data_IF_603494754462
#
_entry.id   IF_603494754462
#
_cell.length_a   1.000
_cell.length_b   1.000
_cell.length_c   1.000
_cell.angle_alpha   90.00
_cell.angle_beta   90.00
_cell.angle_gamma   90.00
#
_symmetry.space_group_name_H-M   'P 1'
#
loop_
_entity.id
_entity.type
_entity.pdbx_description
1 polymer ?
#
# COMPACT_ATOMS: atom_id res chain seq x y z
N UNK A 1 1.27 8.77 17.72
CA UNK A 1 0.82 7.64 16.92
C UNK A 1 1.59 6.47 17.88
N UNK A 2 0.60 5.81 19.09
CA UNK A 2 1.41 5.47 19.83
C UNK A 2 2.46 3.83 19.30
N UNK A 3 1.76 3.59 18.21
CA UNK A 3 1.56 2.28 17.52
C UNK A 3 2.95 2.14 16.75
N UNK A 4 3.16 3.21 16.56
CA UNK A 4 4.58 3.48 15.43
C UNK A 4 5.81 2.97 16.83
N UNK A 5 6.92 2.63 15.93
CA UNK A 5 8.03 1.82 15.99
C UNK A 5 7.96 0.54 17.54
N UNK A 6 6.33 0.26 17.72
CA UNK A 6 6.60 -0.76 18.73
C UNK A 6 6.66 -2.18 17.85
N UNK A 7 7.07 -3.11 18.78
CA UNK A 7 7.20 -4.53 18.29
C UNK A 7 5.31 -5.15 18.77
N UNK A 8 5.06 -5.89 17.73
CA UNK A 8 3.89 -6.99 18.08
C UNK A 8 3.62 -7.45 19.73
N UNK A 9 4.18 -7.49 20.25
CA UNK A 9 3.82 -8.14 21.58
C UNK A 9 3.50 -6.89 22.68
N UNK A 10 4.53 -5.56 22.26
CA UNK A 10 4.36 -4.69 23.05
C UNK A 10 2.32 -3.88 22.17
N UNK A 11 2.59 -3.56 21.28
CA UNK A 11 1.34 -3.19 20.45
C UNK A 11 0.03 -4.33 21.32
N UNK A 12 0.09 -5.31 21.10
CA UNK A 12 -1.19 -6.43 21.83
C UNK A 12 -0.88 -5.78 23.21
N UNK A 13 0.04 -5.70 23.92
CA UNK A 13 -0.40 -5.46 25.26
C UNK A 13 -0.38 -3.89 25.32
N UNK A 14 -0.43 -2.53 24.72
CA UNK A 14 -1.22 -1.65 24.86
C UNK A 14 -2.82 -1.73 24.20
N UNK A 15 -2.94 -2.20 23.28
CA UNK A 15 -4.35 -2.97 22.90
C UNK A 15 -5.56 -3.34 24.43
N UNK A 16 -4.84 -4.56 24.68
CA UNK A 16 -5.37 -4.70 25.95
C UNK A 16 -5.80 -4.01 27.28
N UNK A 17 -4.98 -3.44 27.16
CA UNK A 17 -4.62 -2.10 28.43
C UNK A 17 -5.82 -0.98 27.79
N UNK A 18 -5.73 -0.47 26.93
CA UNK A 18 -6.68 0.49 26.52
C UNK A 18 -7.96 -0.18 26.05
N UNK A 19 -8.46 -1.45 25.86
CA UNK A 19 -9.37 -2.04 25.90
C UNK A 19 -10.14 -1.98 27.01
N UNK A 20 -9.33 -1.98 28.36
CA UNK A 20 -9.82 -2.32 29.75
C UNK A 20 -9.78 -0.95 30.22
N UNK A 21 -9.37 -0.06 29.83
CA UNK A 21 -9.68 1.26 30.04
C UNK A 21 -10.83 1.58 30.58
N UNK A 22 -11.33 2.62 31.90
CA UNK A 22 -12.54 3.29 32.19
C UNK A 22 -12.49 4.62 32.09
N UNK A 23 -11.70 5.12 31.18
CA UNK A 23 -11.70 6.94 30.91
C UNK A 23 -11.69 6.74 29.41
N UNK A 24 -12.30 8.08 28.80
CA UNK A 24 -12.05 8.42 27.47
C UNK A 24 -10.90 8.42 26.94
N UNK A 25 -10.32 8.09 25.77
CA UNK A 25 -9.03 7.71 25.49
C UNK A 25 -9.28 8.51 23.73
N UNK A 26 -7.75 9.37 23.74
CA UNK A 26 -8.23 9.67 22.25
C UNK A 26 -6.76 9.47 21.27
N UNK A 27 -7.17 8.64 20.83
CA UNK A 27 -6.11 8.16 20.04
C UNK A 27 -5.64 8.80 18.39
N UNK A 28 -4.78 8.63 18.02
CA UNK A 28 -4.29 9.14 16.66
C UNK A 28 -3.16 8.13 16.11
N UNK A 29 -3.85 7.16 15.20
CA UNK A 29 -2.69 5.90 14.61
C UNK A 29 -3.26 6.02 13.10
N UNK A 30 -2.11 5.12 12.54
CA UNK A 30 -2.16 4.86 11.19
C UNK A 30 -2.36 3.06 11.21
N UNK A 31 -2.63 2.34 12.46
CA UNK A 31 -2.51 1.04 12.52
C UNK A 31 -4.08 0.87 12.20
N UNK A 32 -4.70 0.11 11.16
CA UNK A 32 -5.92 -0.21 11.37
C UNK A 32 -6.39 -1.56 12.43
N UNK A 33 -5.27 -2.33 12.58
CA UNK A 33 -5.70 -3.85 13.72
C UNK A 33 -5.88 -2.76 14.67
N UNK A 34 -4.75 -1.94 15.43
CA UNK A 34 -5.06 -0.85 16.38
C UNK A 34 -6.47 -0.81 16.41
N UNK A 35 -7.01 0.38 15.79
CA UNK A 35 -8.07 1.54 15.79
C UNK A 35 -8.98 0.52 15.71
N UNK A 36 -9.06 -1.06 15.11
CA UNK A 36 -10.14 -1.71 14.79
C UNK A 36 -10.75 -2.85 16.20
N UNK A 37 -9.34 -2.82 16.87
CA UNK A 37 -9.51 -3.32 17.98
C UNK A 37 -10.01 -2.20 19.53
N UNK A 38 -9.60 -1.41 19.43
CA UNK A 38 -9.37 -0.27 20.70
C UNK A 38 -10.50 0.98 20.69
N UNK A 39 -10.69 1.09 19.08
CA UNK A 39 -11.40 2.55 19.18
C UNK A 39 -13.31 2.04 18.34
N UNK A 40 -14.34 2.82 19.53
CA UNK A 40 -15.35 2.50 19.41
C UNK A 40 -15.81 3.61 18.75
N UNK A 41 -15.54 4.60 17.98
CA UNK A 41 -15.82 5.61 17.70
C UNK A 41 -14.56 6.42 16.80
N UNK A 42 -15.08 7.02 15.33
CA UNK A 42 -14.14 7.61 14.55
C UNK A 42 -14.51 8.38 13.77
N UNK A 43 -13.19 9.71 14.50
CA UNK A 43 -13.47 10.84 14.15
C UNK A 43 -12.31 11.61 12.90
N UNK A 44 -13.29 11.73 11.98
CA UNK A 44 -13.15 11.74 10.47
C UNK A 44 -12.64 13.31 10.46
N UNK A 45 -11.50 13.81 9.92
CA UNK A 45 -11.65 15.15 10.09
C UNK A 45 -11.10 15.75 8.24
N UNK A 46 -12.53 16.24 7.48
CA UNK A 46 -12.16 16.67 6.15
C UNK A 46 -12.53 18.13 6.56
N UNK A 47 -12.28 19.17 5.27
CA UNK A 47 -12.50 20.08 4.97
C UNK A 47 -12.68 20.94 6.10
N UNK A 48 -11.64 21.01 6.99
CA UNK A 48 -11.71 21.50 8.56
C UNK A 48 -12.72 20.96 8.92
N UNK A 49 -13.58 20.52 8.98
CA UNK A 49 -14.75 19.91 9.74
C UNK A 49 -14.21 18.24 10.53
N UNK A 50 -15.03 17.99 11.60
CA UNK A 50 -14.91 16.82 12.32
C UNK A 50 -16.27 16.11 11.83
N UNK A 51 -16.17 15.08 11.59
CA UNK A 51 -16.99 14.09 11.63
C UNK A 51 -17.19 12.82 12.49
N UNK A 52 -17.91 12.58 13.13
CA UNK A 52 -18.08 11.61 13.79
C UNK A 52 -18.62 10.91 13.54
N UNK A 53 -18.08 9.15 13.77
CA UNK A 53 -18.37 7.84 13.48
C UNK A 53 -18.67 6.84 14.21
N UNK A 54 -20.25 6.68 14.64
CA UNK A 54 -19.72 5.31 15.81
C UNK A 54 -19.66 3.97 14.49
N UNK A 55 -18.87 3.39 15.38
CA UNK A 55 -18.14 1.83 15.13
C UNK A 55 -16.53 2.17 14.67
N UNK A 56 -16.36 0.93 14.92
CA UNK A 56 -14.55 0.77 14.43
C UNK A 56 -14.01 1.04 12.81
N UNK A 57 -12.76 0.99 12.90
CA UNK A 57 -11.87 1.85 11.69
C UNK A 57 -13.14 1.19 10.15
N UNK A 58 -13.00 -0.55 10.48
CA UNK A 58 -13.47 -1.39 9.42
C UNK A 58 -14.96 -0.66 8.84
N UNK A 59 -16.02 -0.71 9.85
CA UNK A 59 -17.26 -0.12 9.41
C UNK A 59 -17.33 0.99 9.28
N UNK A 60 -16.36 1.88 9.82
CA UNK A 60 -16.23 3.16 9.16
C UNK A 60 -15.97 3.22 7.39
N UNK A 61 -14.49 2.34 7.02
CA UNK A 61 -13.86 2.78 5.87
C UNK A 61 -15.26 1.79 4.87
N UNK A 62 -15.68 0.89 4.87
CA UNK A 62 -16.74 0.21 4.41
C UNK A 62 -18.17 1.32 4.20
N UNK A 63 -18.76 1.66 5.16
CA UNK A 63 -19.95 3.05 5.16
C UNK A 63 -19.36 4.16 4.22
N UNK A 64 -18.00 4.82 4.65
CA UNK A 64 -17.85 5.86 3.45
C UNK A 64 -17.49 5.34 2.22
N UNK A 65 -16.84 4.69 1.84
CA UNK A 65 -16.73 3.80 0.56
C UNK A 65 -18.31 3.56 0.07
N UNK A 66 -18.95 3.10 0.81
CA UNK A 66 -20.49 3.17 0.48
C UNK A 66 -21.28 4.25 -0.01
N UNK A 67 -20.80 5.09 1.13
CA UNK A 67 -21.65 6.95 0.49
C UNK A 67 -21.37 7.56 -0.52
N UNK A 68 -19.50 7.15 -0.90
CA UNK A 68 -19.22 7.64 -1.87
C UNK A 68 -19.44 7.24 -3.41
N UNK A 69 -19.13 5.87 -3.27
CA UNK A 69 -20.04 5.25 -4.42
C UNK A 69 -21.58 5.77 -4.65
N UNK A 70 -22.85 6.02 -3.80
CA UNK A 70 -24.08 6.10 -3.94
C UNK A 70 -24.07 7.79 -4.53
N UNK A 71 -22.82 8.25 -3.49
CA UNK A 71 -22.92 9.84 -3.90
C UNK A 71 -22.34 9.80 -5.56
N UNK A 72 -21.32 8.89 -5.85
CA UNK A 72 -20.82 9.44 -7.35
C UNK A 72 -21.68 9.41 -8.48
N UNK A 73 -22.95 7.86 -7.84
CA UNK A 73 -23.80 7.73 -8.94
C UNK A 73 -25.25 8.76 -9.36
N UNK A 74 -25.44 9.34 -7.95
CA UNK A 74 -26.09 10.45 -7.85
C UNK A 74 -25.69 11.92 -8.90
N UNK A 75 -24.44 11.70 -8.56
CA UNK A 75 -23.86 13.18 -9.28
C UNK A 75 -23.80 12.60 -11.04
N UNK A 76 -23.46 11.47 -10.99
CA UNK A 76 -23.24 11.08 -12.62
C UNK A 76 -24.87 11.34 -13.13
N UNK A 77 -26.01 10.72 -12.30
CA UNK A 77 -27.62 10.94 -12.72
C UNK A 77 -27.85 12.46 -12.91
N UNK A 78 -27.22 13.47 -12.53
CA UNK A 78 -27.66 14.34 -12.52
C UNK A 78 -27.25 15.00 -13.16
N UNK A 79 -25.86 15.13 -13.33
CA UNK A 79 -25.38 15.76 -14.41
C UNK A 79 -25.93 15.20 -16.05
N UNK A 80 -26.17 13.62 -16.06
CA UNK A 80 -26.73 13.03 -17.51
C UNK A 80 -27.93 14.19 -17.35
N UNK A 81 -29.05 14.08 -16.70
CA UNK A 81 -30.15 14.92 -16.68
C UNK A 81 -29.55 16.17 -16.96
N UNK A 82 -29.09 16.96 -16.59
CA UNK A 82 -28.13 18.72 -16.96
C UNK A 82 -27.97 18.55 -18.23
N UNK A 83 -27.31 17.66 -19.02
CA UNK A 83 -27.01 17.48 -20.31
C UNK A 83 -28.32 17.51 -21.32
N UNK A 84 -28.76 16.37 -20.67
CA UNK A 84 -30.13 16.32 -21.64
C UNK A 84 -31.27 17.70 -21.29
N UNK A 85 -31.41 18.10 -20.50
CA UNK A 85 -32.02 19.35 -20.46
C UNK A 85 -31.46 20.97 -21.55
N UNK A 86 -29.74 20.83 -21.20
CA UNK A 86 -29.18 22.00 -21.75
C UNK A 86 -29.18 21.53 -23.40
N UNK A 87 -29.33 20.25 -23.95
CA UNK A 87 -29.58 19.80 -25.19
C UNK A 87 -30.56 19.90 -25.55
N UNK A 88 -31.70 19.93 -24.54
CA UNK A 88 -32.87 20.04 -25.35
C UNK A 88 -33.21 21.58 -25.32
N UNK A 89 -32.99 22.48 -24.54
CA UNK A 89 -32.94 23.78 -24.27
C UNK A 89 -32.15 24.31 -25.89
N UNK A 90 -31.38 23.64 -25.82
CA UNK A 90 -30.81 24.26 -27.55
C UNK A 90 -31.12 23.79 -28.77
N UNK A 91 -31.75 22.57 -28.36
CA UNK A 91 -32.46 22.10 -29.76
C UNK A 91 -34.24 23.27 -29.60
N UNK A 92 -34.35 23.92 -28.83
CA UNK A 92 -36.36 24.66 -28.51
C UNK A 92 -36.17 25.86 -28.63
N UNK A 93 -34.26 26.57 -28.76
CA UNK A 93 -34.22 27.14 -28.58
C UNK A 93 -34.93 28.18 -29.53
N UNK A 94 -35.33 27.68 -30.93
CA UNK A 94 -35.11 28.60 -31.65
C UNK A 94 -36.97 28.78 -32.06
N UNK A 95 -37.78 27.74 -31.85
CA UNK A 95 -39.00 27.77 -32.08
C UNK A 95 -39.62 28.28 -30.97
N UNK A 96 -40.57 29.26 -31.61
CA UNK A 96 -41.24 30.32 -30.99
C UNK A 96 -42.65 29.66 -29.60
N UNK A 97 -43.08 28.43 -30.12
CA UNK A 97 -44.33 27.85 -29.41
C UNK A 97 -43.67 27.07 -28.09
N UNK A 98 -42.70 26.66 -27.96
CA UNK A 98 -42.09 26.11 -27.03
C UNK A 98 -41.25 26.83 -25.91
N UNK A 99 -40.76 28.41 -26.27
CA UNK A 99 -40.24 28.78 -25.42
C UNK A 99 -40.63 29.26 -23.90
N UNK A 100 -42.14 28.84 -23.82
CA UNK A 100 -42.35 29.09 -22.22
C UNK A 100 -41.38 27.70 -21.25
N UNK A 101 -41.70 26.58 -22.14
CA UNK A 101 -41.08 25.41 -21.38
C UNK A 101 -39.49 25.39 -21.56
N UNK A 102 -38.73 26.05 -22.02
CA UNK A 102 -37.27 26.34 -22.24
C UNK A 102 -36.75 27.24 -20.97
N UNK A 103 -37.62 27.84 -20.51
CA UNK A 103 -37.74 29.14 -19.22
C UNK A 103 -38.39 28.47 -18.11
N UNK A 104 -38.57 27.04 -17.85
CA UNK A 104 -38.85 26.70 -16.59
C UNK A 104 -37.97 25.62 -16.11
N UNK A 105 -37.66 25.16 -17.35
CA UNK A 105 -36.24 24.18 -17.33
C UNK A 105 -35.13 24.51 -17.44
N UNK A 106 -34.52 26.00 -17.48
CA UNK A 106 -33.84 26.70 -17.34
C UNK A 106 -33.75 27.12 -16.32
N UNK A 107 -35.31 27.81 -15.00
CA UNK A 107 -34.81 27.60 -13.48
C UNK A 107 -34.70 26.06 -13.00
N UNK A 108 -35.33 25.07 -13.79
CA UNK A 108 -34.94 23.61 -13.10
C UNK A 108 -33.02 23.37 -12.75
N UNK A 109 -32.96 23.49 -13.87
CA UNK A 109 -31.06 23.80 -14.23
C UNK A 109 -30.40 24.42 -13.06
N UNK A 110 -30.99 25.76 -12.64
CA UNK A 110 -30.52 26.95 -11.89
C UNK A 110 -30.49 26.90 -10.32
N UNK A 111 -31.56 25.71 -10.26
CA UNK A 111 -32.39 25.11 -8.91
C UNK A 111 -31.53 23.62 -8.52
N UNK A 112 -31.40 23.19 -9.68
CA UNK A 112 -29.98 21.94 -9.42
C UNK A 112 -28.72 22.33 -9.10
N UNK A 113 -28.62 23.25 -7.98
CA UNK A 113 -27.25 23.09 -6.81
C UNK A 113 -26.20 21.73 -7.09
N UNK A 114 -24.94 21.62 -8.20
CA UNK A 114 -24.36 20.92 -8.40
C UNK A 114 -23.16 21.05 -7.51
N UNK A 115 -23.11 22.78 -6.75
CA UNK A 115 -22.05 23.53 -6.21
C UNK A 115 -21.78 23.06 -4.81
N UNK A 116 -23.44 22.32 -4.28
CA UNK A 116 -23.26 22.12 -2.75
C UNK A 116 -22.60 20.48 -2.93
N UNK A 117 -22.48 19.87 -3.86
CA UNK A 117 -22.44 18.25 -3.95
C UNK A 117 -20.36 18.78 -4.12
N UNK A 118 -20.06 18.76 -2.86
CA UNK A 118 -18.51 18.33 -2.35
C UNK A 118 -18.21 16.86 -2.40
N UNK A 119 -17.55 16.58 -3.20
CA UNK A 119 -16.74 15.26 -3.11
C UNK A 119 -16.20 15.60 -1.48
N UNK A 120 -15.67 14.26 -1.35
CA UNK A 120 -14.84 13.90 -0.13
C UNK A 120 -13.50 14.11 -0.46
N UNK A 121 -12.69 15.15 0.06
CA UNK A 121 -10.97 15.79 -0.19
C UNK A 121 -10.24 14.22 -0.56
N UNK A 122 -10.65 12.96 0.10
CA UNK A 122 -10.10 11.78 0.17
C UNK A 122 -9.57 11.32 -1.21
N UNK A 123 -8.45 11.15 -1.47
CA UNK A 123 -7.99 10.56 -2.67
C UNK A 123 -7.14 9.08 -2.20
N UNK A 124 -7.46 8.18 -2.87
CA UNK A 124 -7.08 6.86 -3.14
C UNK A 124 -5.93 6.85 -4.11
N UNK A 125 -4.66 6.51 -3.87
CA UNK A 125 -3.80 5.91 -4.81
C UNK A 125 -4.30 4.60 -5.88
N UNK A 126 -4.58 4.35 -7.23
CA UNK A 126 -4.89 3.39 -7.75
C UNK A 126 -3.86 2.44 -7.88
N UNK A 127 -3.28 1.63 -7.13
CA UNK A 127 -1.94 0.92 -7.07
C UNK A 127 -2.28 -0.38 -7.81
N UNK A 128 -1.83 -0.73 -8.53
CA UNK A 128 -1.94 -2.00 -9.41
C UNK A 128 -0.81 -2.37 -10.18
N UNK A 129 -0.84 -3.76 -9.11
CA UNK A 129 0.47 -4.63 -9.74
C UNK A 129 0.36 -5.83 -10.59
N UNK A 130 0.74 -5.64 -12.16
CA UNK A 130 0.74 -6.03 -12.87
C UNK A 130 1.55 -7.13 -13.74
N UNK A 131 2.45 -8.03 -14.23
CA UNK A 131 2.86 -8.91 -14.62
C UNK A 131 3.04 -9.33 -15.56
N UNK A 132 4.48 -8.95 -16.60
CA UNK A 132 4.75 -9.06 -18.06
C UNK A 132 4.11 -10.69 -18.31
N UNK A 133 4.91 -11.50 -17.31
CA UNK A 133 4.85 -12.99 -17.56
C UNK A 133 4.93 -13.67 -16.38
N UNK A 134 3.85 -14.93 -16.75
CA UNK A 134 3.63 -15.52 -15.38
C UNK A 134 5.58 -16.59 -15.17
N UNK A 135 5.50 -16.60 -13.89
CA UNK A 135 7.05 -17.29 -13.33
C UNK A 135 6.83 -18.89 -13.44
N UNK A 136 7.69 -19.79 -13.49
CA UNK A 136 7.78 -21.12 -13.84
C UNK A 136 7.92 -21.22 -12.10
N UNK A 137 7.69 -22.68 -11.58
CA UNK A 137 7.31 -23.00 -10.57
C UNK A 137 8.61 -22.93 -9.44
N UNK A 138 9.60 -22.81 -10.05
CA UNK A 138 10.96 -22.52 -8.78
C UNK A 138 11.37 -20.99 -9.51
N UNK A 139 10.90 -19.94 -8.28
CA UNK A 139 11.26 -18.39 -7.89
C UNK A 139 12.40 -18.09 -7.10
N UNK A 140 12.86 -18.69 -5.59
CA UNK A 140 13.63 -18.34 -5.52
C UNK A 140 14.41 -19.87 -4.51
N UNK A 141 15.77 -19.93 -4.64
CA UNK A 141 16.30 -21.37 -3.95
C UNK A 141 17.49 -20.27 -3.04
N UNK A 142 17.69 -20.53 -1.92
CA UNK A 142 18.20 -19.88 -0.92
C UNK A 142 18.93 -21.49 -0.10
N UNK A 143 20.66 -21.74 -0.82
CA UNK A 143 20.96 -22.48 0.74
C UNK A 143 22.17 -21.72 1.76
N UNK A 144 21.98 -22.21 2.80
CA UNK A 144 23.18 -21.92 3.72
C UNK A 144 23.39 -20.27 3.20
N UNK A 145 22.19 -19.75 3.43
CA UNK A 145 22.53 -17.88 3.63
C UNK A 145 22.97 -17.51 4.94
N UNK A 146 23.89 -16.88 5.27
CA UNK A 146 24.28 -16.08 6.47
C UNK A 146 24.60 -14.72 6.36
N UNK A 147 24.55 -13.76 7.28
CA UNK A 147 24.92 -12.66 6.84
C UNK A 147 25.32 -12.41 8.47
N UNK A 148 26.68 -11.69 8.71
CA UNK A 148 26.80 -11.17 9.47
C UNK A 148 26.98 -9.60 9.54
N UNK A 149 26.53 -8.77 10.80
CA UNK A 149 26.99 -7.58 10.90
C UNK A 149 27.73 -7.05 12.45
N UNK A 150 29.33 -6.74 12.32
CA UNK A 150 29.82 -5.82 13.33
C UNK A 150 29.74 -7.60 14.24
N UNK A 151 30.17 -8.65 13.65
CA UNK A 151 31.03 -9.63 14.68
C UNK A 151 29.73 -10.56 15.07
N UNK A 152 28.04 -10.39 15.07
CA UNK A 152 26.97 -11.00 15.55
C UNK A 152 26.38 -11.26 14.25
N UNK A 153 25.65 -12.47 14.18
CA UNK A 153 25.30 -12.84 13.10
C UNK A 153 23.73 -12.22 13.72
N UNK A 154 23.29 -12.16 11.95
CA UNK A 154 22.07 -11.34 12.02
C UNK A 154 20.96 -12.70 11.94
N UNK A 155 21.36 -13.41 10.90
CA UNK A 155 21.22 -14.84 10.79
C UNK A 155 22.08 -15.73 10.02
N UNK A 156 22.16 -17.04 10.56
CA UNK A 156 22.68 -18.27 9.87
C UNK A 156 21.77 -19.49 9.45
N UNK A 157 22.48 -20.06 8.54
CA UNK A 157 22.18 -20.92 8.04
C UNK A 157 20.18 -21.37 7.28
N UNK A 158 20.47 -20.40 6.58
CA UNK A 158 18.80 -20.11 6.02
C UNK A 158 18.81 -21.00 4.93
N UNK A 159 18.08 -22.06 4.98
CA UNK A 159 17.35 -22.54 3.43
C UNK A 159 16.20 -22.65 3.41
N UNK A 160 15.87 -21.93 1.88
CA UNK A 160 14.89 -21.54 1.74
C UNK A 160 14.26 -21.73 0.89
N UNK A 161 13.51 -22.09 0.13
CA UNK A 161 12.91 -22.56 -1.40
C UNK A 161 11.27 -21.67 -1.42
N UNK A 162 11.29 -20.74 -2.55
CA UNK A 162 9.99 -20.35 -3.06
C UNK A 162 9.24 -20.54 -3.94
N UNK A 163 8.25 -21.39 -3.73
CA UNK A 163 7.49 -21.71 -5.29
C UNK A 163 6.36 -20.83 -5.63
N UNK A 164 5.94 -20.41 -6.93
CA UNK A 164 4.96 -19.48 -7.83
C UNK A 164 4.07 -19.13 -6.58
N UNK A 165 3.52 -18.42 -6.34
CA UNK A 165 2.45 -18.27 -5.76
C UNK A 165 2.75 -17.46 -4.14
N UNK A 166 3.36 -18.50 -3.81
CA UNK A 166 4.18 -18.23 -2.39
C UNK A 166 3.85 -15.83 -2.12
N UNK A 167 3.11 -15.87 -1.15
CA UNK A 167 3.21 -14.39 -0.72
C UNK A 167 3.46 -14.35 1.17
N UNK A 168 4.60 -14.30 1.21
CA UNK A 168 5.40 -14.38 2.40
C UNK A 168 5.54 -13.18 3.45
N UNK A 169 5.38 -13.16 4.54
CA UNK A 169 5.56 -12.62 4.99
C UNK A 169 6.94 -12.95 6.12
N UNK A 170 7.90 -12.27 5.61
CA UNK A 170 9.60 -12.17 6.23
C UNK A 170 9.46 -11.72 7.53
N UNK A 171 9.76 -12.43 8.49
CA UNK A 171 9.75 -11.46 9.98
C UNK A 171 10.57 -11.89 10.66
N UNK A 172 11.34 -11.20 11.80
CA UNK A 172 12.62 -10.94 12.79
C UNK A 172 12.32 -10.05 13.58
N UNK A 173 12.93 -10.46 14.90
CA UNK A 173 12.68 -9.69 15.90
C UNK A 173 13.38 -8.19 15.63
N UNK A 174 14.78 -8.42 14.78
CA UNK A 174 15.47 -7.66 14.37
C UNK A 174 15.27 -7.60 13.22
N UNK A 175 14.65 -5.78 12.95
CA UNK A 175 14.34 -5.40 11.68
C UNK A 175 15.84 -5.21 11.02
N UNK A 176 17.10 -5.02 11.30
CA UNK A 176 18.18 -5.37 10.41
C UNK A 176 18.30 -6.72 10.08
N UNK A 177 17.88 -7.99 10.40
CA UNK A 177 17.88 -8.84 9.86
C UNK A 177 17.22 -9.00 8.68
N UNK A 178 16.08 -8.24 8.83
CA UNK A 178 15.06 -8.45 7.33
C UNK A 178 15.59 -7.80 6.17
N UNK A 179 16.12 -6.41 6.63
CA UNK A 179 16.57 -5.79 5.76
C UNK A 179 18.35 -5.79 5.09
N UNK A 180 18.78 -6.58 5.86
CA UNK A 180 19.91 -7.61 5.55
C UNK A 180 20.08 -8.72 4.28
N UNK A 181 18.68 -9.38 4.82
CA UNK A 181 18.02 -10.51 3.84
C UNK A 181 17.30 -10.00 2.52
N UNK A 182 16.77 -8.71 2.30
CA UNK A 182 16.44 -8.08 1.12
C UNK A 182 17.75 -7.73 0.33
N UNK A 183 18.59 -7.14 1.05
CA UNK A 183 19.95 -6.26 0.49
C UNK A 183 20.89 -8.18 0.09
N UNK A 184 20.53 -9.21 0.42
CA UNK A 184 21.59 -10.00 0.68
C UNK A 184 20.72 -10.59 -1.47
N UNK A 185 19.37 -11.30 -0.91
CA UNK A 185 18.94 -11.89 -2.41
C UNK A 185 18.61 -11.04 -3.35
N UNK A 186 18.80 -9.63 -3.23
CA UNK A 186 18.62 -8.36 -3.95
C UNK A 186 20.03 -8.63 -4.73
N UNK A 187 21.35 -8.80 -4.44
CA UNK A 187 22.49 -8.84 -4.59
C UNK A 187 23.21 -7.53 -4.51
N UNK A 188 22.82 -6.77 -3.48
CA UNK A 188 23.42 -5.41 -2.95
C UNK A 188 24.48 -5.43 -2.00
N UNK A 189 24.58 -6.65 -1.45
CA UNK A 189 25.78 -6.86 0.00
C UNK A 189 26.54 -7.95 -0.61
N UNK A 190 27.99 -7.70 -1.12
CA UNK A 190 29.03 -8.53 -1.41
C UNK A 190 29.18 -9.12 -0.56
N UNK A 191 29.09 -9.16 0.85
CA UNK A 191 29.45 -10.19 1.99
C UNK A 191 28.33 -10.94 2.61
N UNK A 192 28.21 -11.93 2.19
CA UNK A 192 27.14 -13.29 1.94
C UNK A 192 27.98 -14.77 1.79
N UNK A 193 27.88 -15.37 2.60
CA UNK A 193 27.92 -16.84 2.68
C UNK A 193 26.77 -17.67 2.70
N UNK A 194 26.64 -18.35 1.04
CA UNK A 194 25.47 -18.88 0.32
C UNK A 194 25.81 -18.61 -0.81
N UNK A 195 24.03 -19.18 -1.52
CA UNK A 195 24.20 -19.31 -2.73
C UNK A 195 22.41 -18.74 -2.64
N UNK A 196 22.31 -18.16 -3.40
CA UNK A 196 20.91 -17.55 -4.00
C UNK A 196 20.43 -17.41 -5.25
N UNK A 197 19.69 -18.10 -5.48
CA UNK A 197 19.42 -18.81 -7.47
C UNK A 197 18.16 -18.53 -7.56
N UNK A 198 18.11 -17.05 -8.41
CA UNK A 198 16.94 -16.90 -9.13
C UNK A 198 16.36 -17.82 -9.91
N UNK A 199 14.86 -18.24 -10.33
CA UNK A 199 14.41 -18.72 -11.30
C UNK A 199 14.66 -17.93 -12.36
N UNK A 200 14.84 -18.81 -13.75
CA UNK A 200 15.07 -17.97 -14.97
C UNK A 200 14.13 -17.40 -14.97
N UNK A 201 12.81 -17.59 -14.99
CA UNK A 201 11.61 -16.77 -15.18
C UNK A 201 10.93 -15.69 -14.74
N UNK A 202 12.27 -15.51 -13.63
CA UNK A 202 12.18 -14.50 -12.48
C UNK A 202 12.12 -12.83 -13.11
N UNK A 203 11.21 -12.14 -12.34
CA UNK A 203 11.74 -10.53 -12.82
C UNK A 203 11.22 -10.02 -11.77
N UNK A 204 12.22 -9.36 -11.02
CA UNK A 204 12.31 -8.63 -9.79
C UNK A 204 11.82 -7.20 -9.51
N UNK A 205 11.29 -6.48 -8.45
CA UNK A 205 11.21 -5.22 -8.55
C UNK A 205 11.33 -5.22 -6.86
N UNK A 206 12.22 -4.22 -6.20
CA UNK A 206 12.71 -4.47 -4.91
C UNK A 206 12.18 -2.95 -4.41
N UNK A 207 11.11 -2.91 -3.30
CA UNK A 207 11.10 -1.26 -2.52
C UNK A 207 11.84 -1.83 -1.05
N UNK A 208 13.30 -0.82 -0.67
CA UNK A 208 13.60 -0.63 0.32
C UNK A 208 13.56 -0.06 1.20
N UNK A 209 13.52 -0.72 2.79
CA UNK A 209 13.39 0.05 3.71
C UNK A 209 13.68 1.76 3.80
N UNK A 210 15.19 1.62 3.56
CA UNK A 210 16.43 2.96 2.83
C UNK A 210 15.99 3.25 1.25
N UNK A 211 15.09 4.46 0.82
CA UNK A 211 15.43 4.62 -0.64
C UNK A 211 15.82 6.22 -1.04
N UNK A 212 16.15 6.52 -0.08
CA UNK A 212 16.66 8.09 0.23
C UNK A 212 17.98 8.44 -0.92
N UNK A 213 18.59 6.91 -1.40
CA UNK A 213 19.76 6.76 -2.32
C UNK A 213 19.19 7.25 -3.76
N UNK A 214 18.11 6.73 -4.11
CA UNK A 214 17.12 7.37 -5.50
C UNK A 214 17.11 8.67 -5.60
N UNK A 215 17.18 9.26 -4.75
CA UNK A 215 16.60 10.73 -5.11
C UNK A 215 17.32 11.42 -4.62
N UNK A 216 18.76 11.36 -4.72
CA UNK A 216 19.88 12.20 -4.54
C UNK A 216 20.09 13.63 -5.93
N UNK A 217 19.55 13.02 -7.05
CA UNK A 217 19.91 13.20 -7.98
C UNK A 217 18.18 14.15 -8.18
N UNK A 218 18.88 15.81 -8.38
CA UNK A 218 17.11 16.81 -9.00
C UNK A 218 16.66 16.61 -9.83
N UNK A 219 15.91 15.79 -10.58
CA UNK A 219 14.89 14.95 -11.62
C UNK A 219 13.18 15.68 -10.99
N UNK A 220 13.04 16.05 -12.00
CA UNK A 220 11.67 15.95 -12.16
C UNK A 220 11.51 14.76 -12.06
N UNK A 221 9.97 14.67 -11.34
CA UNK A 221 9.24 13.01 -11.59
C UNK A 221 9.94 12.51 -12.50
N UNK A 222 9.00 12.90 -13.39
CA UNK A 222 8.60 12.37 -14.97
C UNK A 222 10.00 12.01 -15.57
N UNK A 223 11.60 12.90 -15.44
CA UNK A 223 12.50 12.40 -15.89
C UNK A 223 13.31 11.76 -15.07
N UNK A 224 12.90 11.35 -14.12
CA UNK A 224 13.15 10.49 -12.45
C UNK A 224 12.50 9.13 -13.10
N UNK A 225 11.55 9.34 -13.21
CA UNK A 225 10.51 7.68 -13.50
C UNK A 225 10.76 7.20 -14.90
N UNK A 226 11.68 8.43 -15.86
CA UNK A 226 12.15 7.81 -17.76
C UNK A 226 13.20 7.10 -17.11
N UNK A 227 14.05 6.85 -16.14
CA UNK A 227 15.51 6.54 -15.92
C UNK A 227 15.22 4.90 -16.19
N UNK A 228 13.78 4.58 -15.60
CA UNK A 228 13.16 3.10 -15.21
C UNK A 228 12.62 2.46 -16.45
N UNK A 229 12.22 3.37 -17.33
CA UNK A 229 11.49 2.84 -18.98
C UNK A 229 12.34 1.76 -20.04
N UNK A 230 11.50 0.71 -20.35
CA UNK A 230 12.63 0.02 -20.57
C UNK A 230 12.40 -0.20 -22.58
N UNK A 231 11.04 0.74 -22.86
CA UNK A 231 10.56 1.11 -24.42
C UNK A 231 10.53 2.46 -24.62
N UNK A 232 10.61 3.00 -25.71
CA UNK A 232 10.55 4.17 -25.71
C UNK A 232 9.03 4.45 -25.96
N UNK A 233 8.32 3.94 -25.76
CA UNK A 233 6.43 4.20 -25.75
C UNK A 233 6.34 4.41 -24.16
N UNK A 234 7.07 3.81 -23.54
CA UNK A 234 7.18 3.79 -21.62
C UNK A 234 7.86 4.89 -21.42
N UNK A 235 8.86 5.55 -22.40
CA UNK A 235 9.51 6.88 -22.11
C UNK A 235 8.81 8.31 -22.66
N UNK A 236 7.73 8.03 -22.97
CA UNK A 236 6.87 9.05 -23.15
C UNK A 236 6.15 9.75 -22.11
N UNK A 237 6.50 11.05 -22.14
CA UNK A 237 5.25 11.97 -20.71
C UNK A 237 4.32 12.00 -20.74
N UNK A 238 3.23 11.68 -21.37
CA UNK A 238 1.77 10.54 -20.93
C UNK A 238 1.84 9.69 -20.36
N UNK A 239 2.70 8.39 -20.95
CA UNK A 239 2.61 7.08 -20.59
C UNK A 239 3.18 7.50 -18.75
N UNK A 240 4.03 8.23 -18.32
CA UNK A 240 5.20 8.30 -17.45
C UNK A 240 4.07 8.61 -16.24
N UNK A 241 3.03 10.18 -16.59
CA UNK A 241 2.40 11.33 -16.15
C UNK A 241 1.10 10.01 -15.78
N UNK A 242 0.51 9.22 -16.72
CA UNK A 242 -0.02 8.58 -16.07
C UNK A 242 0.00 7.67 -14.48
N UNK A 243 1.17 6.90 -14.65
CA UNK A 243 1.41 6.18 -13.32
C UNK A 243 1.76 7.17 -12.22
N UNK A 244 2.39 8.43 -12.60
CA UNK A 244 2.84 9.24 -11.22
C UNK A 244 1.16 10.04 -10.83
N UNK A 245 -0.02 9.97 -11.65
CA UNK A 245 -1.16 10.29 -11.30
C UNK A 245 -1.93 9.24 -11.00
N UNK A 246 -1.64 8.15 -10.59
CA UNK A 246 -1.90 6.93 -10.08
C UNK A 246 -1.97 7.07 -8.91
N UNK A 247 -0.71 7.44 -8.34
CA UNK A 247 0.38 7.92 -7.22
C UNK A 247 -0.46 9.31 -6.52
N UNK A 248 -1.00 9.76 -7.01
CA UNK A 248 -1.60 11.20 -6.55
C UNK A 248 -0.42 12.42 -7.33
N UNK A 249 0.20 12.18 -8.19
CA UNK A 249 0.79 13.27 -8.60
C UNK A 249 0.28 13.92 -10.15
N UNK A 250 0.15 14.89 -9.25
CA UNK A 250 -1.20 15.36 -10.17
C UNK A 250 -0.72 16.72 -10.82
N UNK A 251 -1.00 17.09 -12.36
CA UNK A 251 -0.64 18.80 -12.83
C UNK A 251 0.77 18.72 -12.64
N UNK A 252 1.11 19.96 -12.09
CA UNK A 252 2.54 20.42 -12.06
C UNK A 252 3.41 19.88 -10.68
N UNK A 253 2.40 18.76 -9.86
CA UNK A 253 3.38 17.89 -8.79
C UNK A 253 4.35 16.78 -9.56
N UNK A 254 3.79 16.34 -10.64
CA UNK A 254 4.60 15.46 -11.44
C UNK A 254 6.29 16.50 -11.95
N UNK A 255 6.09 17.60 -12.03
CA UNK A 255 7.14 17.63 -12.06
C UNK A 255 8.01 18.54 -11.37
N UNK A 256 8.08 18.56 -9.92
CA UNK A 256 8.16 18.50 -8.62
C UNK A 256 9.67 17.90 -8.54
N UNK A 257 11.14 18.46 -7.86
CA UNK A 257 12.19 17.57 -7.97
C UNK A 257 12.03 16.86 -6.91
N UNK A 258 12.77 15.60 -7.52
CA UNK A 258 12.73 14.19 -6.62
C UNK A 258 13.39 14.45 -5.06
N UNK A 259 14.25 14.96 -5.16
CA UNK A 259 15.04 15.62 -3.77
C UNK A 259 14.34 16.55 -2.56
N UNK A 260 12.92 17.16 -3.10
CA UNK A 260 12.30 17.79 -2.26
C UNK A 260 11.57 17.02 -1.93
N UNK A 261 11.15 15.42 -2.14
CA UNK A 261 9.84 14.91 -1.73
C UNK A 261 9.81 14.77 -0.04
N UNK A 262 8.88 13.91 0.48
CA UNK A 262 8.30 13.75 1.63
C UNK A 262 8.75 12.25 2.05
N UNK A 263 9.13 11.53 2.76
CA UNK A 263 9.36 10.03 3.31
C UNK A 263 7.97 9.53 2.09
N UNK A 264 6.56 9.81 2.71
CA UNK A 264 5.50 8.90 1.88
C UNK A 264 5.18 9.55 0.65
N UNK A 265 5.86 10.97 -0.22
CA UNK A 265 6.05 10.98 -1.46
C UNK A 265 6.97 9.94 -1.98
N UNK A 266 8.53 9.80 -1.35
CA UNK A 266 9.42 9.11 -1.89
C UNK A 266 9.13 7.61 -1.97
N UNK A 267 8.15 6.92 -1.59
CA UNK A 267 7.34 5.61 -1.27
C UNK A 267 6.13 5.65 -2.55
N UNK A 268 5.27 6.32 -2.54
CA UNK A 268 4.82 6.66 -3.44
C UNK A 268 5.24 6.87 -5.15
N UNK A 269 6.44 7.55 -5.12
CA UNK A 269 7.20 7.63 -6.15
C UNK A 269 7.57 6.15 -6.29
N UNK A 270 8.39 5.43 -5.64
CA UNK A 270 8.68 4.16 -5.50
C UNK A 270 8.15 3.07 -5.91
N UNK A 271 6.57 2.97 -5.42
CA UNK A 271 5.48 2.27 -6.20
C UNK A 271 5.20 2.41 -7.88
N UNK A 272 5.12 3.76 -7.89
CA UNK A 272 4.88 3.93 -9.64
C UNK A 272 5.85 3.54 -9.99
N UNK A 273 7.18 3.45 -9.92
CA UNK A 273 7.84 2.46 -10.61
C UNK A 273 8.59 0.68 -10.59
N UNK A 274 7.91 0.38 -9.52
CA UNK A 274 7.68 -0.57 -9.59
C UNK A 274 6.59 -1.73 -10.17
N UNK A 275 5.37 -0.75 -10.52
CA UNK A 275 3.98 -0.86 -11.23
C UNK A 275 4.60 -0.96 -12.84
N UNK A 276 5.72 -0.12 -13.23
CA UNK A 276 6.12 0.35 -14.45
C UNK A 276 6.75 -1.08 -14.51
N UNK A 277 7.95 -1.33 -13.76
CA UNK A 277 8.69 -2.63 -13.89
C UNK A 277 7.88 -4.17 -13.85
N UNK A 278 6.45 -4.15 -13.94
CA UNK A 278 5.84 -5.42 -13.99
C UNK A 278 6.16 -6.65 -13.77
N UNK A 279 7.13 -6.99 -12.37
CA UNK A 279 7.74 -7.86 -12.22
C UNK A 279 6.78 -9.13 -11.55
N UNK A 280 7.27 -9.65 -11.40
CA UNK A 280 6.13 -11.31 -11.09
C UNK A 280 6.74 -11.56 -9.89
N UNK A 281 7.97 -11.36 -9.25
CA UNK A 281 8.34 -11.11 -8.09
C UNK A 281 8.80 -10.05 -7.04
N UNK A 282 7.79 -9.83 -5.94
CA UNK A 282 7.73 -8.08 -5.38
C UNK A 282 8.13 -8.26 -4.14
N UNK A 283 9.21 -7.59 -3.94
CA UNK A 283 9.52 -7.60 -2.14
C UNK A 283 9.92 -6.10 -1.75
N UNK A 284 9.09 -6.02 -0.50
CA UNK A 284 8.65 -5.24 0.10
C UNK A 284 9.20 -5.02 1.41
N UNK A 285 9.91 -4.12 1.97
CA UNK A 285 10.69 -4.07 3.20
C UNK A 285 10.04 -2.35 3.48
N UNK A 286 9.06 -3.12 4.97
CA UNK A 286 8.54 -2.30 5.53
C UNK A 286 7.87 -1.16 4.38
N UNK A 287 6.84 -1.39 3.84
CA UNK A 287 6.02 -0.88 2.81
C UNK A 287 5.11 0.38 2.98
N UNK A 288 4.75 0.10 4.75
CA UNK A 288 3.51 0.54 4.98
C UNK A 288 4.08 2.20 5.77
N UNK A 289 5.73 2.44 5.74
CA UNK A 289 6.31 3.60 6.59
C UNK A 289 6.12 4.18 5.77
N UNK A 290 6.07 5.56 6.99
CA UNK A 290 5.76 6.69 6.10
C UNK A 290 4.37 6.92 5.09
N UNK A 291 3.48 5.70 4.74
CA UNK A 291 2.18 6.36 4.48
C UNK A 291 0.90 6.31 5.06
N UNK A 292 0.08 7.10 4.04
CA UNK A 292 -1.25 7.48 4.93
C UNK A 292 -1.83 6.17 4.70
N UNK A 293 -2.97 6.05 5.49
CA UNK A 293 -3.88 4.77 5.55
C UNK A 293 -4.48 4.59 4.06
N UNK A 294 -4.95 5.76 3.44
CA UNK A 294 -5.20 5.47 2.43
C UNK A 294 -4.67 5.27 1.15
N UNK A 295 -3.12 4.94 1.00
CA UNK A 295 -2.19 4.45 0.45
C UNK A 295 -1.86 2.81 1.29
N UNK A 296 -1.47 2.59 2.40
CA UNK A 296 -1.53 1.28 3.01
C UNK A 296 -2.73 0.67 2.49
N UNK A 297 -3.78 1.38 2.64
CA UNK A 297 -4.90 0.05 2.04
C UNK A 297 -5.01 -0.22 0.77
N UNK A 298 -4.89 0.59 -0.73
CA UNK A 298 -4.51 0.32 -1.75
C UNK A 298 -3.85 -0.73 -1.68
N UNK A 299 -2.51 -0.54 -1.60
CA UNK A 299 -1.37 -1.61 -1.94
C UNK A 299 -1.55 -2.76 -1.29
N UNK A 300 -2.21 -2.93 0.05
CA UNK A 300 -2.73 -3.73 0.63
C UNK A 300 -3.61 -4.44 -0.61
N UNK A 301 -4.67 -3.81 -0.79
CA UNK A 301 -6.00 -4.29 -1.93
C UNK A 301 -5.48 -4.83 -3.37
N UNK A 302 -4.03 -4.08 -3.76
CA UNK A 302 -2.85 -4.39 -4.64
C UNK A 302 -2.71 -5.75 -4.41
N UNK A 303 -1.80 -6.18 -3.63
CA UNK A 303 -1.10 -7.13 -3.04
C UNK A 303 -2.07 -8.19 -3.09
N UNK A 304 -3.34 -8.42 -2.24
CA UNK A 304 -3.95 -9.47 -2.27
C UNK A 304 -4.59 -10.06 -3.55
N UNK A 305 -4.90 -9.25 -4.49
CA UNK A 305 -4.89 -8.94 -5.79
C UNK A 305 -4.28 -10.09 -7.02
N UNK A 306 -2.90 -9.58 -6.40
CA UNK A 306 -1.84 -9.74 -7.06
C UNK A 306 -1.46 -11.01 -7.46
N UNK A 307 -0.94 -12.10 -8.51
CA UNK A 307 -0.73 -13.20 -9.40
C UNK A 307 0.46 -13.52 -8.62
N UNK A 308 1.65 -12.58 -8.84
CA UNK A 308 2.98 -13.23 -8.29
C UNK A 308 3.51 -13.37 -6.86
N UNK A 309 4.78 -13.76 -7.15
CA UNK A 309 4.88 -14.04 -5.70
C UNK A 309 5.53 -12.71 -4.80
N UNK A 310 5.26 -12.93 -3.79
CA UNK A 310 5.68 -12.07 -2.93
C UNK A 310 6.31 -11.67 -1.33
N UNK A 311 7.25 -10.90 -1.10
CA UNK A 311 7.80 -11.30 0.07
C UNK A 311 7.74 -9.80 0.87
N UNK A 312 7.16 -9.80 1.66
CA UNK A 312 6.56 -8.09 2.31
C UNK A 312 7.74 -8.45 4.06
N UNK A 313 8.09 -7.51 4.53
CA UNK A 313 8.17 -7.50 6.06
C UNK A 313 7.00 -6.45 6.80
N UNK A 314 6.58 -6.42 7.57
CA UNK A 314 5.48 -5.10 7.81
C UNK A 314 5.51 -5.63 9.52
N UNK A 315 5.20 -4.45 9.79
CA UNK A 315 4.43 -4.18 11.23
C UNK A 315 3.25 -3.79 11.52
N UNK A 316 2.61 -3.78 10.70
CA UNK A 316 0.91 -3.99 10.09
C UNK A 316 0.14 -5.12 10.12
N UNK A 317 -0.09 -5.61 11.34
CA UNK A 317 -1.02 -7.03 11.39
C UNK A 317 -1.48 -6.98 10.72
N UNK A 318 -2.70 -6.08 10.20
CA UNK A 318 -4.31 -6.18 9.51
C UNK A 318 -2.90 -6.57 7.69
N UNK A 319 -1.90 -6.06 7.61
CA UNK A 319 -1.26 -6.18 6.61
C UNK A 319 -1.02 -7.52 6.03
N UNK A 320 -0.54 -7.94 7.13
CA UNK A 320 0.77 -9.50 7.04
C UNK A 320 -0.85 -10.78 6.94
N UNK A 321 -1.58 -10.08 7.73
CA UNK A 321 -2.52 -11.50 7.74
C UNK A 321 -3.47 -11.46 6.40
N UNK A 322 -3.87 -10.14 5.81
CA UNK A 322 -4.39 -10.36 4.50
C UNK A 322 -4.22 -10.68 3.53
N UNK A 323 -2.41 -10.51 3.23
CA UNK A 323 -1.52 -11.33 2.59
C UNK A 323 -0.59 -12.12 2.25
N UNK A 324 -0.29 -12.60 3.23
CA UNK A 324 0.34 -13.24 3.84
C UNK A 324 -0.10 -14.61 4.13
N UNK A 325 0.45 -15.89 3.02
CA UNK A 325 -0.19 -17.19 3.13
C UNK A 325 1.23 -18.28 3.74
N UNK A 326 2.07 -17.85 4.02
CA UNK A 326 3.87 -18.55 4.39
C UNK A 326 4.73 -17.44 5.37
N UNK A 327 4.88 -17.68 6.39
CA UNK A 327 5.50 -17.03 7.48
C UNK A 327 6.35 -17.51 7.72
N UNK A 328 7.83 -16.61 6.97
CA UNK A 328 9.01 -16.97 7.42
C UNK A 328 9.94 -15.88 8.66
N UNK A 329 10.37 -16.75 9.51
CA UNK A 329 10.84 -16.11 10.84
C UNK A 329 12.32 -16.29 11.00
N UNK A 330 12.90 -15.14 10.16
CA UNK A 330 14.61 -15.10 10.41
C UNK A 330 15.27 -15.00 12.12
N UNK A 331 15.89 -15.91 12.35
CA UNK A 331 16.52 -15.81 13.58
C UNK A 331 18.01 -16.22 13.61
N UNK A 332 19.03 -15.60 14.33
CA UNK A 332 20.24 -15.97 14.70
C UNK A 332 20.38 -17.69 14.14
N UNK A 333 19.68 -18.19 14.86
CA UNK A 333 20.08 -19.77 14.92
C UNK A 333 19.41 -20.62 14.11
N UNK A 334 18.86 -20.13 12.97
CA UNK A 334 18.30 -20.79 11.82
C UNK A 334 16.94 -19.78 11.23
N UNK A 335 16.19 -20.66 10.25
CA UNK A 335 14.79 -19.97 9.77
C UNK A 335 13.37 -21.20 10.44
N UNK A 336 12.77 -19.89 10.68
CA UNK A 336 11.34 -20.97 10.92
C UNK A 336 10.56 -20.91 9.84
N UNK A 337 10.05 -21.74 9.21
CA UNK A 337 9.21 -21.78 7.61
C UNK A 337 8.05 -22.71 7.89
N UNK A 338 6.99 -21.83 7.43
CA UNK A 338 5.26 -22.25 7.93
C UNK A 338 4.26 -21.74 6.98
N UNK A 339 3.72 -22.63 6.47
CA UNK A 339 2.22 -22.45 5.54
C UNK A 339 1.18 -22.23 6.64
N UNK A 340 1.22 -21.23 7.14
CA UNK A 340 -0.78 -20.73 7.73
C UNK A 340 -0.51 -18.98 7.82
N UNK A 341 -1.27 -18.79 8.45
CA UNK A 341 -2.21 -17.02 8.53
C UNK A 341 -0.95 -16.75 9.54
N UNK A 342 -0.58 -15.43 9.87
CA UNK A 342 -0.11 -14.33 10.50
C UNK A 342 -0.45 -14.51 12.05
N UNK A 343 -1.89 -14.70 12.18
CA UNK A 343 -2.48 -15.16 13.38
C UNK A 343 -1.94 -16.38 14.17
N UNK A 344 -2.22 -17.30 13.09
CA UNK A 344 -2.33 -18.69 13.39
C UNK A 344 -0.89 -19.02 13.79
N UNK A 345 0.36 -18.21 13.32
CA UNK A 345 1.47 -18.17 13.55
C UNK A 345 1.78 -17.77 14.92
N UNK A 346 1.41 -15.87 14.77
CA UNK A 346 1.85 -15.65 16.56
C UNK A 346 0.99 -16.37 17.55
N UNK A 347 -0.13 -17.04 17.64
CA UNK A 347 -0.83 -17.57 18.53
C UNK A 347 -0.49 -19.31 19.00
N UNK A 348 0.22 -19.88 18.10
CA UNK A 348 0.57 -21.03 18.44
C UNK A 348 1.34 -21.35 19.26
N UNK A 349 1.08 -22.28 20.76
CA UNK A 349 2.17 -22.39 21.66
C UNK A 349 3.33 -23.26 21.42
N UNK A 350 3.14 -23.71 20.81
CA UNK A 350 4.36 -24.99 19.77
C UNK A 350 5.26 -23.62 18.93
N UNK A 351 4.87 -22.64 18.69
CA UNK A 351 5.59 -21.82 17.81
C UNK A 351 6.30 -21.28 18.73
N UNK A 352 5.58 -20.23 19.35
CA UNK A 352 6.37 -19.65 20.73
C UNK A 352 7.20 -20.41 21.19
N UNK A 353 7.45 -21.58 21.56
CA UNK A 353 8.21 -22.11 22.20
C UNK A 353 9.36 -22.64 21.35
N UNK A 354 9.27 -22.73 19.99
CA UNK A 354 10.09 -22.61 18.75
C UNK A 354 11.21 -21.66 18.89
N UNK A 355 10.15 -20.77 18.93
CA UNK A 355 11.04 -19.14 18.62
C UNK A 355 11.68 -18.59 19.84
N UNK A 356 11.18 -18.76 20.96
CA UNK A 356 11.88 -18.64 22.11
C UNK A 356 13.57 -19.76 22.20
N UNK A 357 13.76 -20.46 21.75
CA UNK A 357 14.51 -21.19 21.02
C UNK A 357 15.79 -21.07 20.29
N UNK A 358 15.21 -20.34 19.59
CA UNK A 358 15.69 -19.77 18.34
C UNK A 358 16.46 -18.65 18.52
N UNK A 359 16.03 -17.94 19.75
CA UNK A 359 16.27 -16.44 19.50
C UNK A 359 17.35 -16.65 21.27
N UNK A 360 17.28 -17.37 21.97
CA UNK A 360 17.45 -18.02 22.78
C UNK A 360 19.59 -18.66 22.44
#
# INVERSE_FOLDING_TARGET
EPTNDLDYETIQWLEEFLANYDHTVIVVSHDRHFLDSVCTHISDIDFGKINHYSGNYTFWYESSQLAARQRAQQNKKAEEKKKELETFIARFSANVAKSKQATSRKKMIDKLNIEEIKPSSRRYPAIIFEQDREAGDQILNINNLCVNQDNVPLFDQIDLNLAKGDKVIVFSKDARATTAFYEAISGNQPTVSGTVDWGITTSQSYLPLDNSSFFENPLSLVDWLRQYAQTEEEREEVFLRGFLGKMLFSGEEALKLSNVLSGGEKVRCMLSRMMMQRANVVLLDEPTNHLDLESITAINNSLVKFKGTVLLTTHDHAFAQSVGNRIVELTPKGVIDRHMSFDEYMSDIKIKALREKMYD
#
